data_IF_786855855919
#
_entry.id   IF_786855855919
#
_cell.length_a   1.000
_cell.length_b   1.000
_cell.length_c   1.000
_cell.angle_alpha   90.00
_cell.angle_beta   90.00
_cell.angle_gamma   90.00
#
_symmetry.space_group_name_H-M   'P 1'
#
loop_
_entity.id
_entity.type
_entity.pdbx_description
1 polymer ?
#
# COMPACT_ATOMS: atom_id res chain seq x y z
N UNK A 1 58.01 -0.32 0.65
CA UNK A 1 56.96 0.37 1.05
C UNK A 1 55.70 0.41 0.48
N UNK A 2 54.88 0.08 1.67
CA UNK A 2 54.02 -0.62 1.83
C UNK A 2 52.39 0.15 0.57
N UNK A 3 52.15 -0.87 0.66
CA UNK A 3 50.78 -1.11 -0.71
C UNK A 3 49.44 -0.68 0.03
N UNK A 4 49.21 0.55 0.68
CA UNK A 4 48.25 1.23 1.21
C UNK A 4 47.08 1.62 0.71
N UNK A 5 47.56 1.57 -0.94
CA UNK A 5 45.98 1.99 -1.68
C UNK A 5 44.95 1.23 -2.09
N UNK A 6 45.60 -0.20 -2.40
CA UNK A 6 44.54 -1.11 -3.03
C UNK A 6 43.41 -1.62 -1.79
N UNK A 7 43.94 -1.07 -0.42
CA UNK A 7 43.27 -1.66 0.39
C UNK A 7 41.64 -0.80 0.56
N UNK A 8 41.76 0.84 0.59
CA UNK A 8 40.75 1.41 0.26
C UNK A 8 39.79 1.16 -0.46
N UNK A 9 40.07 0.80 -2.15
CA UNK A 9 39.21 0.57 -2.97
C UNK A 9 38.08 -0.08 -2.87
N UNK A 10 38.94 -1.10 -2.22
CA UNK A 10 38.04 -2.63 -1.75
C UNK A 10 36.98 -2.53 -0.87
N UNK A 11 37.43 -1.51 0.01
CA UNK A 11 36.27 -0.81 1.25
C UNK A 11 35.37 -0.02 0.80
N UNK A 12 34.77 0.53 -0.95
CA UNK A 12 34.26 1.49 -0.87
C UNK A 12 33.11 0.60 -1.93
N UNK A 13 33.45 -0.56 -2.98
CA UNK A 13 32.61 -1.92 -3.40
C UNK A 13 31.83 -2.01 -2.68
N UNK A 14 32.03 -2.77 -1.27
CA UNK A 14 31.07 -3.44 -0.18
C UNK A 14 30.24 -2.79 -0.21
N UNK A 15 29.79 -1.52 0.30
CA UNK A 15 29.00 -0.63 0.72
C UNK A 15 27.38 -0.44 -0.31
N UNK A 16 27.66 -0.99 -1.50
CA UNK A 16 26.69 -0.82 -2.58
C UNK A 16 25.56 -1.44 -2.95
N UNK A 17 25.95 -2.54 -2.38
CA UNK A 17 24.96 -3.92 -2.40
C UNK A 17 23.81 -4.46 -1.85
N UNK A 18 23.56 -3.74 -0.45
CA UNK A 18 21.74 -3.76 -0.06
C UNK A 18 20.86 -3.21 -0.57
N UNK A 19 20.96 -2.71 -1.46
CA UNK A 19 19.05 -2.34 -2.23
C UNK A 19 18.52 -4.31 -2.48
N UNK A 20 17.86 -4.35 -1.55
CA UNK A 20 16.69 -5.05 -1.25
C UNK A 20 16.09 -5.25 -2.52
N UNK A 21 15.67 -5.90 -3.45
CA UNK A 21 14.47 -6.23 -4.68
C UNK A 21 13.39 -6.79 -3.42
N UNK A 22 12.47 -5.58 -3.50
CA UNK A 22 11.52 -5.42 -2.46
C UNK A 22 10.18 -5.25 -3.89
N UNK A 23 9.34 -6.44 -3.76
CA UNK A 23 8.24 -5.96 -4.94
C UNK A 23 7.27 -4.83 -4.20
N UNK A 24 6.97 -3.93 -5.14
CA UNK A 24 5.47 -2.76 -4.84
C UNK A 24 3.99 -3.47 -5.20
N UNK A 25 3.19 -3.31 -4.40
CA UNK A 25 1.81 -4.12 -4.89
C UNK A 25 1.92 -3.82 -5.88
N UNK A 26 1.82 -2.77 -6.61
CA UNK A 26 1.24 -2.21 -7.98
C UNK A 26 2.41 -2.39 -8.84
N UNK A 27 3.25 -3.17 -8.70
CA UNK A 27 4.51 -3.90 -10.14
C UNK A 27 5.13 -2.86 -10.68
N UNK A 28 5.12 -1.49 -10.51
CA UNK A 28 5.97 -0.33 -11.04
C UNK A 28 7.31 0.02 -10.07
N UNK A 29 8.41 -0.28 -10.49
CA UNK A 29 9.45 0.66 -9.93
C UNK A 29 9.43 2.05 -9.71
N UNK A 30 9.73 2.75 -9.06
CA UNK A 30 9.70 4.25 -9.10
C UNK A 30 10.45 3.90 -7.59
N UNK A 31 11.73 4.52 -8.28
CA UNK A 31 13.38 5.16 -7.51
C UNK A 31 12.69 6.06 -6.30
N UNK A 32 12.82 5.83 -4.80
CA UNK A 32 12.52 6.61 -4.30
C UNK A 32 12.11 6.54 -2.91
N UNK A 33 12.98 5.98 -1.50
CA UNK A 33 12.98 5.88 -0.58
C UNK A 33 12.12 4.38 0.44
N UNK A 34 13.01 4.03 1.45
CA UNK A 34 12.52 2.69 1.90
C UNK A 34 11.40 2.95 2.60
N UNK A 35 10.84 3.79 3.06
CA UNK A 35 9.99 4.09 4.03
C UNK A 35 8.45 4.64 2.94
N UNK A 36 8.26 3.10 2.42
CA UNK A 36 6.53 3.10 2.12
C UNK A 36 6.13 2.99 3.45
N UNK A 37 5.32 4.17 4.41
CA UNK A 37 4.96 3.57 5.15
C UNK A 37 3.31 3.64 4.66
N UNK A 38 3.02 1.95 4.94
CA UNK A 38 1.19 1.71 4.41
C UNK A 38 1.11 1.19 6.41
N UNK A 39 -0.26 1.08 5.69
CA UNK A 39 -0.87 -0.17 6.92
C UNK A 39 -1.23 -1.32 6.12
N UNK A 40 -1.28 -2.50 6.71
CA UNK A 40 -1.97 -3.33 6.37
C UNK A 40 -2.84 -4.65 6.91
N UNK A 41 -3.82 -4.53 6.58
CA UNK A 41 -4.98 -5.54 7.07
C UNK A 41 -5.23 -6.68 6.22
N UNK A 42 -5.86 -7.50 7.07
CA UNK A 42 -6.29 -8.82 6.24
C UNK A 42 -7.60 -9.47 6.85
N UNK A 43 -8.49 -9.33 5.91
CA UNK A 43 -9.96 -9.64 6.55
C UNK A 43 -10.21 -11.42 5.87
N UNK A 44 -11.29 -11.80 6.68
CA UNK A 44 -11.61 -13.07 5.71
C UNK A 44 -13.18 -12.99 5.74
N UNK A 45 -13.24 -11.94 4.51
CA UNK A 45 -13.95 -11.36 3.52
C UNK A 45 -13.86 -11.41 1.97
N UNK A 46 -14.84 -11.88 1.25
CA UNK A 46 -15.19 -12.13 -0.26
C UNK A 46 -14.30 -10.67 -0.45
N UNK A 47 -13.85 -10.81 -2.17
CA UNK A 47 -12.83 -9.50 -2.33
C UNK A 47 -14.01 -8.56 -2.84
N UNK A 48 -15.22 -8.89 -3.22
CA UNK A 48 -15.94 -8.14 -3.78
C UNK A 48 -16.68 -6.66 -2.64
N UNK A 49 -16.88 -7.56 -0.95
CA UNK A 49 -17.48 -6.96 -0.13
C UNK A 49 -16.35 -5.93 0.97
N UNK A 50 -15.12 -6.40 0.22
CA UNK A 50 -14.13 -5.20 0.64
C UNK A 50 -13.49 -4.04 0.04
N UNK A 51 -14.04 -4.80 -1.47
CA UNK A 51 -13.75 -3.24 -2.00
C UNK A 51 -15.36 -2.25 -2.00
N UNK A 52 -16.43 -3.37 -1.50
CA UNK A 52 -17.55 -1.72 -1.43
C UNK A 52 -17.21 -0.89 -0.11
N UNK A 53 -16.80 -2.25 1.34
CA UNK A 53 -16.30 -1.40 1.98
C UNK A 53 -15.49 -0.32 2.19
N UNK A 54 -14.12 -0.17 1.46
CA UNK A 54 -13.33 0.67 0.87
C UNK A 54 -13.97 1.48 0.54
N UNK A 55 -14.61 1.56 -0.86
CA UNK A 55 -15.24 2.53 -1.68
C UNK A 55 -16.26 2.98 -0.45
N UNK A 56 -17.16 2.74 0.29
CA UNK A 56 -17.79 3.38 1.00
C UNK A 56 -16.77 4.43 2.69
N UNK A 57 -15.82 4.04 2.70
CA UNK A 57 -15.07 4.57 3.66
C UNK A 57 -14.51 5.75 3.13
N UNK A 58 -14.02 5.19 1.61
CA UNK A 58 -13.41 6.71 1.38
C UNK A 58 -14.33 7.59 0.40
N UNK A 59 -15.52 7.08 0.86
CA UNK A 59 -16.56 8.56 0.12
C UNK A 59 -17.12 9.30 1.31
N UNK A 60 -16.99 8.52 2.67
CA UNK A 60 -17.94 8.56 3.82
C UNK A 60 -16.62 9.73 4.23
N UNK A 61 -15.25 9.65 4.16
CA UNK A 61 -14.76 10.95 4.68
C UNK A 61 -13.77 11.89 3.40
N UNK A 62 -14.11 11.67 2.59
CA UNK A 62 -14.14 12.35 1.65
C UNK A 62 -14.50 11.98 -0.46
N UNK A 63 -13.89 12.45 -0.92
CA UNK A 63 -13.77 12.48 -2.58
C UNK A 63 -12.93 11.14 -3.42
N UNK A 64 -13.75 10.42 -4.20
CA UNK A 64 -13.41 9.42 -4.66
C UNK A 64 -12.15 9.55 -5.92
N UNK A 65 -10.93 10.11 -6.14
CA UNK A 65 -10.61 10.30 -7.60
C UNK A 65 -10.16 9.13 -8.58
N UNK A 66 -9.94 8.19 -8.34
CA UNK A 66 -9.98 6.81 -9.33
C UNK A 66 -10.54 5.64 -8.45
N UNK A 67 -11.06 4.64 -9.30
CA UNK A 67 -11.05 3.56 -9.09
C UNK A 67 -10.92 1.84 -9.78
N UNK A 68 -9.50 1.90 -9.76
CA UNK A 68 -8.91 0.57 -11.04
C UNK A 68 -8.94 -0.72 -10.63
N UNK A 69 -9.79 -1.32 -11.22
CA UNK A 69 -9.58 -2.96 -10.97
C UNK A 69 -8.57 -3.60 -11.68
N UNK A 70 -8.16 -4.05 -11.05
CA UNK A 70 -6.76 -4.55 -12.04
C UNK A 70 -6.74 -6.03 -11.91
N UNK A 71 -7.47 -7.00 -13.03
CA UNK A 71 -7.39 -8.27 -13.40
C UNK A 71 -6.04 -8.65 -14.14
N UNK A 72 -5.60 -9.46 -13.18
CA UNK A 72 -4.49 -10.82 -14.09
C UNK A 72 -4.94 -12.16 -13.65
N UNK A 73 -4.71 -12.83 -15.19
CA UNK A 73 -4.78 -14.02 -15.18
C UNK A 73 -4.66 -15.09 -14.12
N UNK A 74 -4.63 -14.79 -12.82
CA UNK A 74 -4.29 -15.54 -11.68
C UNK A 74 -4.75 -14.59 -10.13
N UNK A 75 -4.72 -13.35 -10.62
CA UNK A 75 -5.48 -12.84 -9.12
C UNK A 75 -6.16 -11.18 -9.56
N UNK A 76 -7.23 -11.46 -8.61
CA UNK A 76 -7.75 -10.16 -8.72
C UNK A 76 -7.78 -9.21 -7.56
N UNK A 77 -6.95 -7.71 -8.07
CA UNK A 77 -6.60 -6.53 -7.29
C UNK A 77 -7.56 -5.76 -8.04
N UNK A 78 -7.49 -4.31 -6.91
CA UNK A 78 -7.82 -3.24 -7.36
C UNK A 78 -7.56 -2.15 -6.23
N UNK A 79 -7.55 -0.66 -7.29
CA UNK A 79 -6.80 0.27 -6.43
C UNK A 79 -7.76 1.38 -6.30
N UNK A 80 -7.93 1.82 -5.43
CA UNK A 80 -8.89 2.95 -5.14
C UNK A 80 -8.21 4.23 -4.70
N UNK A 81 -8.21 4.93 -4.97
CA UNK A 81 -7.63 6.48 -5.02
C UNK A 81 -8.76 7.65 -4.08
N UNK A 82 -8.61 8.27 -3.45
CA UNK A 82 -9.36 8.88 -2.87
C UNK A 82 -8.05 10.64 -1.97
N UNK A 83 -9.18 11.55 -2.33
CA UNK A 83 -8.48 12.87 -1.20
C UNK A 83 -9.84 12.63 -0.19
N UNK A 84 -8.85 12.93 0.50
CA UNK A 84 -9.16 13.02 2.49
C UNK A 84 -8.65 14.27 2.78
N UNK A 85 -9.18 15.40 2.99
CA UNK A 85 -8.56 16.62 3.32
C UNK A 85 -7.53 16.76 2.47
N UNK A 86 -6.78 16.88 2.81
CA UNK A 86 -5.54 17.52 2.04
C UNK A 86 -4.59 16.46 1.49
N UNK A 87 -4.98 15.35 1.65
CA UNK A 87 -4.19 13.84 1.43
C UNK A 87 -5.05 12.78 0.78
N UNK A 88 -3.74 12.83 -0.26
CA UNK A 88 -4.14 11.15 -1.25
C UNK A 88 -3.79 10.26 -0.30
N UNK A 89 -4.83 9.75 -0.76
CA UNK A 89 -5.35 8.15 -0.04
C UNK A 89 -4.96 7.32 -1.17
N UNK A 90 -4.46 5.91 -1.15
CA UNK A 90 -4.19 4.86 -1.96
C UNK A 90 -4.72 3.92 -1.68
N UNK A 91 -5.67 2.92 -1.62
CA UNK A 91 -5.57 1.49 -1.03
C UNK A 91 -5.57 0.51 -2.00
N UNK A 92 -5.19 -0.69 -2.15
CA UNK A 92 -4.90 -1.59 -2.63
C UNK A 92 -5.94 -2.90 -1.85
N UNK A 93 -6.32 -3.11 -2.75
CA UNK A 93 -7.60 -4.62 -2.44
C UNK A 93 -7.04 -5.71 -3.02
N UNK A 94 -6.24 -6.57 -2.69
CA UNK A 94 -5.87 -7.64 -2.86
C UNK A 94 -6.35 -9.31 -3.03
N UNK A 95 -7.23 -9.59 -3.69
CA UNK A 95 -7.85 -11.23 -3.09
C UNK A 95 -6.36 -12.25 -2.76
N UNK A 96 -6.88 -12.71 -1.80
CA UNK A 96 -5.42 -13.63 -1.48
C UNK A 96 -5.91 -14.99 -1.61
N UNK A 97 -7.08 -15.09 -1.14
CA UNK A 97 -8.03 -16.63 -1.42
C UNK A 97 -9.67 -16.33 -1.84
N UNK A 98 -10.63 -16.66 -1.34
CA UNK A 98 -11.51 -16.45 -2.16
C UNK A 98 -12.38 -15.86 -0.93
N UNK A 99 -11.98 -16.40 0.26
CA UNK A 99 -12.31 -15.54 1.28
C UNK A 99 -11.36 -14.79 2.35
N UNK A 100 -10.45 -14.71 2.24
CA UNK A 100 -9.25 -14.31 2.36
C UNK A 100 -8.89 -13.02 1.51
N UNK A 101 -8.87 -11.72 2.03
CA UNK A 101 -8.40 -10.38 1.39
C UNK A 101 -7.72 -9.33 2.12
N UNK A 102 -6.71 -9.29 1.33
CA UNK A 102 -5.75 -8.20 2.06
C UNK A 102 -6.00 -6.75 1.15
N UNK A 103 -5.69 -6.37 2.27
CA UNK A 103 -5.82 -4.27 1.84
C UNK A 103 -4.70 -3.48 2.64
N UNK A 104 -4.13 -2.63 1.74
CA UNK A 104 -3.06 -2.16 1.72
C UNK A 104 -3.28 -0.78 1.66
N UNK A 105 -3.07 0.23 2.78
CA UNK A 105 -3.71 1.78 2.86
C UNK A 105 -2.24 2.41 3.02
N UNK A 106 -2.29 3.37 2.01
CA UNK A 106 -1.36 4.38 2.03
C UNK A 106 -1.97 5.62 2.45
N UNK A 107 -1.27 7.04 2.83
CA UNK A 107 -2.15 8.22 2.76
C UNK A 107 -0.69 9.07 2.31
N UNK A 108 -0.89 9.93 1.90
CA UNK A 108 0.51 11.08 1.87
C UNK A 108 -0.38 12.61 1.67
N UNK A 109 0.26 13.70 2.53
CA UNK A 109 -0.08 14.61 2.42
C UNK A 109 0.65 15.81 1.23
N UNK A 110 -0.37 16.76 1.00
CA UNK A 110 0.08 17.04 0.23
C UNK A 110 1.80 17.85 -0.83
N UNK A 111 2.54 17.71 0.57
CA UNK A 111 4.37 17.76 0.71
C UNK A 111 4.78 16.54 0.31
N UNK A 112 4.11 15.69 -0.21
CA UNK A 112 4.57 13.93 0.24
C UNK A 112 5.05 13.02 1.09
N UNK A 113 5.00 13.65 2.33
CA UNK A 113 4.99 13.25 3.38
C UNK A 113 4.05 11.69 3.59
N UNK A 114 4.45 10.86 4.61
CA UNK A 114 3.62 9.93 4.81
C UNK A 114 2.83 10.22 5.80
N UNK A 115 1.39 10.08 5.93
CA UNK A 115 0.57 10.42 6.70
C UNK A 115 -0.06 9.03 7.81
N UNK A 116 1.19 8.73 8.52
CA UNK A 116 0.57 6.97 8.83
C UNK A 116 -0.53 6.82 9.89
N UNK A 117 -1.07 8.37 10.58
CA UNK A 117 -2.26 8.04 11.61
C UNK A 117 -3.58 7.76 10.81
N UNK A 118 -3.31 9.22 9.23
CA UNK A 118 -4.29 8.66 8.33
C UNK A 118 -4.70 7.47 7.76
N UNK A 119 -3.25 6.53 7.63
CA UNK A 119 -3.52 5.08 6.95
C UNK A 119 -4.36 4.09 8.01
N UNK A 120 -3.53 4.75 9.34
CA UNK A 120 -4.65 3.59 10.55
C UNK A 120 -6.11 3.36 10.70
N UNK A 121 -5.99 5.07 10.84
CA UNK A 121 -7.19 5.29 10.72
C UNK A 121 -8.30 5.10 9.44
N UNK A 122 -8.04 4.71 8.43
CA UNK A 122 -8.74 4.45 7.01
C UNK A 122 -9.15 2.54 7.35
N UNK A 123 -8.20 2.13 7.30
CA UNK A 123 -7.59 0.68 7.42
C UNK A 123 -8.53 0.23 8.75
N UNK A 124 -8.72 1.05 10.08
CA UNK A 124 -10.03 0.53 11.21
C UNK A 124 -10.78 1.01 10.73
N UNK A 125 -10.95 1.94 9.54
CA UNK A 125 -13.24 2.39 9.49
C UNK A 125 -13.31 1.67 8.38
N UNK A 126 -12.57 0.97 7.60
CA UNK A 126 -12.91 -0.32 6.42
C UNK A 126 -13.45 -1.28 7.74
N UNK A 127 -11.89 -2.36 8.54
CA UNK A 127 -12.77 -3.12 9.65
C UNK A 127 -14.12 -2.79 10.32
N UNK A 128 -13.99 -1.53 10.58
CA UNK A 128 -15.54 -1.01 11.14
C UNK A 128 -16.96 -1.53 10.48
N UNK A 129 -16.52 -0.85 9.30
CA UNK A 129 -17.55 -0.66 7.49
C UNK A 129 -17.41 -2.51 7.85
N UNK A 130 -16.56 -3.28 7.60
CA UNK A 130 -16.99 -4.75 7.83
C UNK A 130 -17.87 -5.77 8.32
N UNK A 131 -17.64 -5.05 9.78
CA UNK A 131 -18.38 -5.47 11.02
C UNK A 131 -20.14 -5.34 10.93
N UNK A 132 -20.04 -4.43 10.02
CA UNK A 132 -21.63 -3.95 9.99
C UNK A 132 -22.17 -4.12 8.59
N UNK A 133 -21.37 -4.94 8.20
CA UNK A 133 -21.92 -5.19 6.32
C UNK A 133 -22.55 -7.16 6.97
N UNK A 134 -23.28 -7.21 6.08
CA UNK A 134 -23.88 -8.63 6.58
C UNK A 134 -23.22 -9.69 5.53
N UNK A 135 -22.14 -10.90 6.32
CA UNK A 135 -21.64 -11.84 5.63
C UNK A 135 -22.45 -12.37 4.60
N UNK A 136 -21.89 -11.94 3.14
CA UNK A 136 -22.99 -12.73 2.40
C UNK A 136 -22.34 -14.53 1.67
#
# INVERSE_FOLDING_TARGET
MKCNFCTLLISACLAILVGGCYTTPTGALRIGSPTRASVTGMYERPFLQVCEATLAVIKLNGSLISDNQLTSQTNLARVIEGRIEQNKVIVRVDQVEPKLTQVIVQARTLTGGANLDLAHEIEKQIALQLATMPVR
#
